data_IF_481505498403
#
_entry.id   IF_481505498403
#
_cell.length_a   1.000
_cell.length_b   1.000
_cell.length_c   1.000
_cell.angle_alpha   90.00
_cell.angle_beta   90.00
_cell.angle_gamma   90.00
#
_symmetry.space_group_name_H-M   'P 1'
#
loop_
_entity.id
_entity.type
_entity.pdbx_description
1 polymer ?
#
# COMPACT_ATOMS: atom_id res chain seq x y z
N UNK A 1 -10.24 3.29 -8.95
CA UNK A 1 -11.25 3.73 -8.70
C UNK A 1 -12.07 4.03 -7.27
N UNK A 2 -12.84 5.13 -7.24
CA UNK A 2 -12.58 5.66 -5.83
C UNK A 2 -14.11 5.55 -5.27
N UNK A 3 -14.39 4.96 -4.29
CA UNK A 3 -16.04 5.32 -3.68
C UNK A 3 -16.36 6.79 -3.05
N UNK A 4 -16.65 7.68 -3.23
CA UNK A 4 -17.16 9.16 -2.70
C UNK A 4 -17.98 9.26 -1.88
N UNK A 5 -17.32 10.24 -0.64
CA UNK A 5 -19.17 10.54 0.30
C UNK A 5 -19.05 11.73 -0.83
N UNK A 6 -20.72 11.83 -0.91
CA UNK A 6 -21.25 13.03 -1.27
C UNK A 6 -22.31 13.44 -0.37
N UNK A 7 -22.29 14.59 -0.58
CA UNK A 7 -23.44 15.22 0.34
C UNK A 7 -24.77 14.51 0.43
N UNK A 8 -25.58 13.50 -0.13
CA UNK A 8 -26.30 12.60 -0.20
C UNK A 8 -26.52 11.20 0.38
N UNK A 9 -24.77 10.74 0.77
CA UNK A 9 -24.37 9.58 1.32
C UNK A 9 -23.26 9.48 0.53
N UNK A 10 -22.75 8.04 1.10
CA UNK A 10 -22.05 6.87 0.62
C UNK A 10 -22.44 6.29 -0.80
N UNK A 11 -21.64 5.94 -1.38
CA UNK A 11 -21.75 5.49 -2.64
C UNK A 11 -21.24 3.81 -2.48
N UNK A 12 -22.08 2.48 -2.90
CA UNK A 12 -22.21 1.87 -2.50
C UNK A 12 -21.56 1.07 -4.08
N UNK A 13 -21.13 -0.42 -3.17
CA UNK A 13 -20.58 -1.07 -4.76
C UNK A 13 -21.97 -2.52 -4.69
N UNK A 14 -22.17 -3.01 -5.47
CA UNK A 14 -23.53 -4.03 -5.72
C UNK A 14 -23.44 -4.28 -6.65
N UNK A 15 -24.06 -5.73 -6.79
CA UNK A 15 -24.09 -7.05 -8.08
C UNK A 15 -25.39 -6.35 -8.77
N UNK A 16 -26.33 -5.89 -7.93
CA UNK A 16 -27.18 -5.20 -8.98
C UNK A 16 -27.13 -4.49 -10.34
N UNK A 17 -26.22 -4.04 -10.40
CA UNK A 17 -25.80 -3.30 -11.49
C UNK A 17 -25.87 -3.75 -13.11
N UNK A 18 -25.18 -5.04 -12.68
CA UNK A 18 -24.87 -6.19 -13.73
C UNK A 18 -25.90 -6.55 -14.20
N UNK A 19 -25.87 -6.61 -15.45
CA UNK A 19 -26.75 -7.41 -16.66
C UNK A 19 -26.52 -9.05 -16.44
N UNK A 20 -28.28 -9.42 -16.74
CA UNK A 20 -28.15 -10.75 -16.29
C UNK A 20 -27.42 -11.52 -17.38
N UNK A 21 -27.23 -11.40 -18.65
CA UNK A 21 -26.05 -12.06 -19.62
C UNK A 21 -25.22 -11.95 -18.67
N UNK A 22 -23.93 -10.29 -18.68
CA UNK A 22 -23.19 -10.87 -18.08
C UNK A 22 -22.82 -11.45 -16.53
N UNK A 23 -23.77 -11.61 -15.93
CA UNK A 23 -23.72 -12.51 -14.88
C UNK A 23 -23.82 -14.11 -14.77
N UNK A 24 -24.57 -14.62 -16.00
CA UNK A 24 -24.38 -16.00 -16.09
C UNK A 24 -23.30 -16.11 -17.35
N UNK A 25 -22.54 -15.01 -17.68
CA UNK A 25 -21.12 -15.28 -18.27
C UNK A 25 -19.85 -15.23 -17.60
N UNK A 26 -20.17 -14.16 -16.54
CA UNK A 26 -18.71 -13.96 -15.86
C UNK A 26 -19.07 -14.12 -14.13
N UNK A 27 -17.78 -14.59 -13.67
CA UNK A 27 -18.36 -14.87 -12.35
C UNK A 27 -17.77 -13.68 -11.38
N UNK A 28 -18.87 -12.89 -10.93
CA UNK A 28 -18.85 -11.51 -9.93
C UNK A 28 -18.49 -11.96 -8.52
N UNK A 29 -18.31 -11.04 -7.64
CA UNK A 29 -18.43 -11.16 -6.31
C UNK A 29 -18.15 -10.01 -5.80
N UNK A 30 -19.24 -9.59 -4.98
CA UNK A 30 -19.59 -8.07 -3.87
C UNK A 30 -19.67 -7.00 -5.01
N UNK A 31 -19.95 -7.17 -6.27
CA UNK A 31 -20.24 -5.56 -7.00
C UNK A 31 -19.05 -5.60 -7.90
N UNK A 32 -17.79 -6.80 -8.25
CA UNK A 32 -16.84 -6.18 -8.93
C UNK A 32 -16.37 -8.28 -9.54
N UNK A 33 -16.16 -7.64 -11.13
CA UNK A 33 -15.46 -9.14 -11.96
C UNK A 33 -14.74 -9.79 -10.93
N UNK A 34 -13.95 -11.09 -11.52
CA UNK A 34 -13.11 -12.06 -10.67
C UNK A 34 -12.00 -12.23 -11.71
N UNK A 35 -11.13 -11.99 -10.68
CA UNK A 35 -9.56 -12.30 -11.61
C UNK A 35 -9.62 -13.49 -12.72
N UNK A 36 -9.33 -13.21 -13.60
CA UNK A 36 -9.26 -14.41 -14.34
C UNK A 36 -10.13 -14.54 -15.77
N UNK A 37 -11.26 -13.75 -15.45
CA UNK A 37 -12.10 -13.36 -16.10
C UNK A 37 -12.31 -12.74 -18.24
N UNK A 38 -12.37 -13.15 -18.77
CA UNK A 38 -12.19 -12.14 -20.27
C UNK A 38 -13.06 -10.85 -20.11
N UNK A 39 -13.37 -9.91 -20.50
CA UNK A 39 -13.54 -8.59 -20.75
C UNK A 39 -13.97 -8.24 -22.25
N UNK A 40 -14.98 -7.61 -22.78
CA UNK A 40 -15.02 -6.86 -23.90
C UNK A 40 -15.70 -5.57 -23.56
N UNK A 41 -15.77 -5.03 -24.70
CA UNK A 41 -15.89 -3.52 -24.68
C UNK A 41 -17.74 -3.06 -24.14
N UNK A 42 -17.64 -2.46 -23.43
CA UNK A 42 -18.78 -1.94 -22.46
C UNK A 42 -19.24 -2.67 -21.51
N UNK A 43 -18.50 -3.97 -20.97
CA UNK A 43 -18.73 -4.70 -19.55
C UNK A 43 -18.68 -3.79 -18.35
N UNK A 44 -19.48 -3.91 -17.87
CA UNK A 44 -19.45 -3.78 -16.43
C UNK A 44 -18.48 -4.05 -15.19
N UNK A 45 -17.33 -3.76 -15.42
CA UNK A 45 -16.38 -4.12 -14.56
C UNK A 45 -16.77 -3.90 -12.91
N UNK A 46 -17.29 -2.72 -12.37
CA UNK A 46 -17.92 -2.89 -10.91
C UNK A 46 -18.44 -1.91 -11.27
N UNK A 47 -19.88 -2.56 -10.59
CA UNK A 47 -21.02 -1.85 -10.26
C UNK A 47 -21.25 -0.94 -9.09
N UNK A 48 -21.36 0.47 -9.44
CA UNK A 48 -21.00 0.85 -8.56
C UNK A 48 -22.63 1.75 -8.37
N UNK A 49 -22.90 2.40 -7.15
CA UNK A 49 -24.58 2.98 -6.84
C UNK A 49 -24.28 4.00 -6.30
N UNK A 50 -24.66 5.22 -6.95
CA UNK A 50 -24.84 6.54 -6.53
C UNK A 50 -25.92 6.50 -5.51
N UNK A 51 -26.22 7.65 -4.29
CA UNK A 51 -27.37 7.91 -3.43
C UNK A 51 -27.81 8.87 -4.45
N UNK A 52 -29.17 9.19 -4.71
CA UNK A 52 -29.89 10.03 -4.95
C UNK A 52 -30.02 11.34 -3.67
N UNK A 53 -30.07 12.61 -4.90
CA UNK A 53 -30.21 13.79 -3.36
C UNK A 53 -31.64 13.65 -3.21
N UNK A 54 -32.25 14.76 -1.91
CA UNK A 54 -32.78 14.98 -1.27
C UNK A 54 -33.68 15.85 -2.28
N UNK A 55 -34.16 15.55 -3.19
CA UNK A 55 -35.05 16.10 -4.13
C UNK A 55 -36.36 15.52 -3.87
N UNK A 56 -37.64 16.43 -3.77
CA UNK A 56 -39.15 15.86 -3.93
C UNK A 56 -39.19 14.77 -5.42
N UNK A 57 -39.24 13.70 -4.61
CA UNK A 57 -40.02 12.70 -5.69
C UNK A 57 -40.99 12.95 -6.27
N UNK A 58 -40.93 12.58 -7.75
CA UNK A 58 -42.22 12.65 -8.73
C UNK A 58 -43.71 12.30 -7.82
N UNK A 59 -45.07 12.31 -8.68
CA UNK A 59 -45.79 11.30 -7.30
C UNK A 59 -45.48 9.99 -8.31
N UNK A 60 -45.40 9.90 -9.11
CA UNK A 60 -45.14 8.63 -9.93
C UNK A 60 -44.10 7.69 -8.96
N UNK A 61 -42.76 8.33 -9.19
CA UNK A 61 -42.12 8.01 -8.14
C UNK A 61 -42.54 7.51 -6.74
N UNK A 62 -43.30 8.43 -5.88
CA UNK A 62 -43.53 8.00 -4.50
C UNK A 62 -44.46 6.54 -4.35
N UNK A 63 -45.39 6.91 -5.95
CA UNK A 63 -46.15 5.36 -5.71
C UNK A 63 -45.48 4.51 -6.56
N UNK A 64 -44.32 4.36 -6.93
CA UNK A 64 -43.56 3.18 -7.11
C UNK A 64 -42.74 2.76 -5.67
N UNK A 65 -42.40 3.84 -5.00
CA UNK A 65 -41.53 3.47 -4.02
C UNK A 65 -42.28 2.86 -2.38
N UNK A 66 -43.39 2.92 -2.89
CA UNK A 66 -45.20 2.58 -1.90
C UNK A 66 -45.17 1.01 -2.30
N UNK A 67 -45.27 1.07 -3.90
CA UNK A 67 -45.89 -0.61 -4.04
C UNK A 67 -44.53 -1.60 -4.20
N UNK A 68 -43.22 -1.11 -4.62
CA UNK A 68 -42.22 -1.72 -4.32
C UNK A 68 -41.72 -1.99 -3.06
N UNK A 69 -41.51 -0.93 -2.37
CA UNK A 69 -41.21 -1.11 -0.77
C UNK A 69 -39.58 -1.22 -0.97
N UNK A 70 -39.07 -0.67 -1.86
CA UNK A 70 -37.37 -1.32 -2.92
C UNK A 70 -36.47 -0.49 -2.16
N UNK A 71 -35.55 -0.68 -1.26
CA UNK A 71 -34.80 0.12 -0.77
C UNK A 71 -33.38 0.71 -1.81
N UNK A 72 -33.79 0.18 -3.08
CA UNK A 72 -32.57 0.47 -4.42
C UNK A 72 -33.31 1.93 -4.82
N UNK A 73 -34.47 2.23 -4.51
CA UNK A 73 -35.01 3.22 -5.41
C UNK A 73 -34.16 4.92 -5.25
N UNK A 74 -33.66 4.54 -3.67
CA UNK A 74 -32.74 5.78 -3.31
C UNK A 74 -31.38 5.94 -3.85
N UNK A 75 -30.88 4.95 -4.85
CA UNK A 75 -29.74 4.98 -5.35
C UNK A 75 -29.76 5.29 -7.41
N UNK A 76 -28.98 5.45 -8.27
CA UNK A 76 -28.70 5.16 -9.31
C UNK A 76 -27.38 4.74 -10.12
N UNK A 77 -27.93 4.28 -10.91
CA UNK A 77 -26.06 3.18 -11.27
C UNK A 77 -25.37 3.83 -11.52
N UNK A 78 -24.39 4.09 -11.65
CA UNK A 78 -22.99 4.33 -12.31
C UNK A 78 -21.69 3.43 -12.29
N UNK A 79 -21.84 2.60 -13.20
CA UNK A 79 -21.03 1.61 -13.18
C UNK A 79 -19.60 2.33 -13.84
N UNK A 80 -18.71 1.41 -13.61
CA UNK A 80 -17.32 1.15 -14.14
C UNK A 80 -17.57 0.40 -15.28
N UNK A 81 -17.59 0.90 -16.59
CA UNK A 81 -17.19 -0.25 -18.11
C UNK A 81 -16.36 -0.45 -18.13
N UNK A 82 -15.69 -0.93 -19.22
CA UNK A 82 -14.84 -1.31 -19.78
C UNK A 82 -14.78 -0.21 -20.89
N UNK A 83 -13.95 0.45 -21.44
CA UNK A 83 -13.89 1.17 -22.59
C UNK A 83 -14.06 1.03 -23.86
N UNK A 84 -14.58 2.08 -24.62
CA UNK A 84 -14.67 1.22 -25.92
C UNK A 84 -13.61 0.69 -26.89
N UNK A 85 -13.46 0.06 -27.65
CA UNK A 85 -12.63 -0.67 -28.30
C UNK A 85 -11.19 -1.55 -27.41
N UNK A 86 -11.43 -1.79 -26.21
CA UNK A 86 -10.50 -2.35 -25.48
C UNK A 86 -11.26 -3.74 -25.13
N UNK A 87 -10.50 -4.75 -25.06
CA UNK A 87 -10.78 -6.08 -24.59
C UNK A 87 -9.35 -6.40 -23.73
N UNK A 88 -10.01 -8.02 -23.30
CA UNK A 88 -8.56 -8.71 -22.25
C UNK A 88 -9.11 -9.20 -20.84
N UNK A 89 -8.22 -9.68 -20.47
CA UNK A 89 -8.31 -10.40 -19.32
C UNK A 89 -7.83 -9.77 -17.53
N UNK A 90 -9.09 -9.84 -16.69
CA UNK A 90 -8.54 -9.53 -15.82
C UNK A 90 -7.59 -9.71 -14.98
N UNK A 91 -6.28 -9.16 -15.12
CA UNK A 91 -4.96 -9.73 -13.97
C UNK A 91 -5.22 -9.86 -12.84
N UNK A 92 -5.40 -8.30 -11.93
CA UNK A 92 -5.53 -8.56 -10.68
C UNK A 92 -6.59 -7.21 -10.37
N UNK A 93 -7.00 -7.55 -9.17
CA UNK A 93 -8.12 -6.30 -8.43
C UNK A 93 -7.92 -5.98 -7.44
N UNK A 94 -7.12 -5.14 -6.97
CA UNK A 94 -7.21 -4.17 -5.58
C UNK A 94 -7.99 -3.21 -5.31
N UNK A 95 -8.38 -3.77 -3.48
CA UNK A 95 -9.07 -2.88 -3.14
C UNK A 95 -8.11 -1.83 -1.76
N UNK A 96 -8.51 -0.44 -2.57
CA UNK A 96 -7.83 0.18 -1.39
C UNK A 96 -8.77 0.85 -0.96
N UNK A 97 -9.15 1.05 0.30
CA UNK A 97 -9.73 1.57 1.63
C UNK A 97 -9.14 2.83 2.22
N UNK A 98 -9.47 3.72 2.16
CA UNK A 98 -9.11 4.81 3.08
C UNK A 98 -10.24 5.88 3.87
N UNK A 99 -9.11 5.03 4.94
CA UNK A 99 -9.11 4.73 6.57
C UNK A 99 -9.73 6.55 6.91
N UNK A 100 -10.45 7.02 7.54
CA UNK A 100 -10.61 8.59 7.93
C UNK A 100 -10.21 8.50 9.42
N UNK A 101 -9.00 7.74 9.32
CA UNK A 101 -8.39 7.70 10.90
C UNK A 101 -8.43 8.95 11.67
N UNK A 102 -8.91 8.98 12.65
CA UNK A 102 -8.38 10.29 13.96
C UNK A 102 -6.81 11.18 13.32
N UNK A 103 -6.51 11.95 13.35
CA UNK A 103 -5.64 12.32 12.98
C UNK A 103 -4.46 12.28 13.89
N UNK A 104 -5.10 11.67 15.55
CA UNK A 104 -3.98 10.84 16.49
C UNK A 104 -3.90 9.55 15.70
N UNK A 105 -4.70 9.05 15.51
CA UNK A 105 -3.77 7.65 14.99
C UNK A 105 -3.18 7.79 13.32
N UNK A 106 -3.22 8.22 12.68
CA UNK A 106 -2.30 8.68 11.93
C UNK A 106 -0.88 9.08 12.07
N UNK A 107 -0.98 9.87 13.25
CA UNK A 107 0.52 10.46 13.51
C UNK A 107 1.06 9.20 14.45
N UNK A 108 0.20 8.32 15.02
CA UNK A 108 0.97 7.12 15.98
C UNK A 108 1.35 6.47 15.04
N UNK A 109 0.52 5.53 13.88
CA UNK A 109 1.13 4.92 12.42
C UNK A 109 2.16 5.32 12.03
N UNK A 110 2.20 6.72 11.95
CA UNK A 110 3.05 7.08 11.31
C UNK A 110 4.75 7.07 12.22
N UNK A 111 4.38 7.58 13.03
CA UNK A 111 5.97 7.60 13.96
C UNK A 111 6.22 5.80 14.03
N UNK A 112 5.35 4.76 14.05
CA UNK A 112 5.66 3.07 13.99
C UNK A 112 6.05 2.87 12.98
N UNK A 113 5.39 3.75 11.99
CA UNK A 113 6.14 2.84 10.56
C UNK A 113 8.01 3.51 10.36
N UNK A 114 8.06 4.81 10.95
CA UNK A 114 9.25 5.63 10.72
C UNK A 114 10.18 4.94 11.80
N UNK A 115 9.52 4.17 12.74
CA UNK A 115 10.56 3.78 14.06
C UNK A 115 11.14 2.42 13.06
N UNK A 116 9.75 1.64 12.91
CA UNK A 116 10.00 0.03 12.29
C UNK A 116 11.06 0.54 10.42
N UNK A 117 11.13 1.55 9.72
CA UNK A 117 12.62 1.93 8.74
C UNK A 117 13.27 2.27 9.28
N UNK A 118 13.37 2.73 10.73
CA UNK A 118 15.06 3.40 11.26
C UNK A 118 15.38 2.55 12.09
N UNK A 119 15.01 1.37 12.08
CA UNK A 119 15.46 0.49 12.73
C UNK A 119 16.16 -0.78 11.68
N UNK A 120 15.19 -0.66 10.48
CA UNK A 120 15.78 -1.86 9.79
C UNK A 120 16.83 -1.04 8.63
N UNK A 121 16.92 0.25 8.81
CA UNK A 121 18.22 0.96 8.10
C UNK A 121 19.24 1.16 9.21
N UNK A 122 19.09 0.78 10.18
CA UNK A 122 20.56 1.02 11.22
C UNK A 122 21.14 -0.58 11.40
N UNK A 123 20.04 -1.37 10.90
CA UNK A 123 20.26 -2.80 11.31
C UNK A 123 21.23 -3.03 9.81
N UNK A 124 21.05 -2.20 8.74
CA UNK A 124 21.18 -2.55 7.56
C UNK A 124 22.55 -1.30 7.42
N UNK A 125 22.56 -0.77 7.87
CA UNK A 125 24.16 -0.15 8.16
C UNK A 125 25.57 -0.71 9.08
N UNK A 126 24.74 -1.11 10.25
CA UNK A 126 25.56 -2.12 10.56
C UNK A 126 25.87 -3.11 10.30
N UNK A 127 25.36 -3.96 9.03
CA UNK A 127 25.84 -5.43 8.68
C UNK A 127 27.06 -4.73 7.65
N UNK A 128 26.48 -3.86 7.02
CA UNK A 128 27.17 -3.11 5.39
C UNK A 128 28.94 -2.80 6.58
N UNK A 129 28.92 -1.64 7.75
CA UNK A 129 29.57 -1.84 8.27
C UNK A 129 31.06 -2.53 8.71
N UNK A 130 29.76 -3.82 9.56
CA UNK A 130 30.86 -4.68 10.00
C UNK A 130 31.12 -5.40 9.10
N UNK A 131 30.93 -5.86 7.62
CA UNK A 131 31.57 -6.40 6.10
C UNK A 131 32.33 -5.89 5.77
N UNK A 132 32.70 -4.06 5.65
CA UNK A 132 33.72 -3.30 5.53
C UNK A 132 34.92 -2.96 5.99
N UNK A 133 34.49 -3.58 7.64
CA UNK A 133 35.96 -3.77 8.69
C UNK A 133 36.11 -4.95 8.48
N UNK A 134 35.26 -6.25 8.20
CA UNK A 134 36.17 -7.24 7.89
C UNK A 134 36.94 -7.41 6.86
N UNK A 135 36.30 -7.05 5.53
CA UNK A 135 37.23 -6.59 4.64
C UNK A 135 38.68 -6.22 4.57
N UNK A 136 38.33 -4.74 5.29
CA UNK A 136 39.43 -4.19 5.62
C UNK A 136 40.67 -4.88 6.44
N UNK A 137 40.12 -5.47 7.43
CA UNK A 137 40.56 -6.58 8.30
C UNK A 137 41.96 -7.84 7.28
N UNK A 138 40.79 -8.54 6.59
CA UNK A 138 42.01 -9.43 5.39
C UNK A 138 42.75 -8.41 5.06
N UNK A 139 42.01 -7.79 3.58
CA UNK A 139 43.42 -6.99 3.11
C UNK A 139 44.21 -6.27 3.89
N UNK A 140 44.34 -6.07 5.34
CA UNK A 140 45.50 -5.26 6.12
C UNK A 140 46.07 -6.61 6.69
N UNK A 141 45.54 -7.83 7.06
CA UNK A 141 46.58 -8.74 7.75
C UNK A 141 47.92 -9.47 6.57
N UNK A 142 47.29 -9.21 5.67
CA UNK A 142 48.46 -9.56 4.34
C UNK A 142 49.43 -8.65 4.04
N UNK A 143 49.23 -7.22 3.88
CA UNK A 143 50.02 -6.52 4.03
C UNK A 143 50.73 -5.22 5.22
N UNK A 144 52.10 -5.39 5.51
CA UNK A 144 52.91 -4.60 6.40
C UNK A 144 53.18 -3.46 5.47
N UNK A 145 52.59 -2.09 5.77
CA UNK A 145 52.64 -0.70 4.66
C UNK A 145 54.25 -0.53 5.70
N UNK A 146 54.74 -0.35 4.72
CA UNK A 146 56.34 0.05 4.70
C UNK A 146 56.60 2.25 4.53
N UNK A 147 56.21 2.62 5.62
CA UNK A 147 56.58 4.09 5.77
C UNK A 147 57.97 4.77 5.78
N UNK A 148 58.73 4.96 5.41
CA UNK A 148 60.13 5.84 5.49
C UNK A 148 61.46 4.87 6.38
N UNK A 149 61.31 3.84 6.04
CA UNK A 149 62.18 2.80 6.78
C UNK A 149 62.38 2.37 8.01
N UNK A 150 61.48 2.96 8.81
CA UNK A 150 61.18 2.31 10.21
C UNK A 150 59.55 1.36 9.82
N UNK A 151 59.46 0.38 10.58
CA UNK A 151 58.30 0.08 11.41
C UNK A 151 57.56 0.63 12.34
N UNK A 152 56.38 0.84 11.41
CA UNK A 152 55.27 1.80 12.41
C UNK A 152 54.68 0.80 12.28
N UNK A 153 53.87 0.21 11.86
CA UNK A 153 52.49 -0.43 12.01
C UNK A 153 52.72 -2.04 12.05
N UNK A 154 52.91 -2.33 13.65
CA UNK A 154 52.78 -3.58 13.82
C UNK A 154 51.56 -3.98 14.60
N UNK A 155 50.99 -5.29 14.59
CA UNK A 155 49.97 -5.87 14.50
C UNK A 155 49.36 -5.31 16.39
N UNK A 156 49.94 -4.65 17.36
CA UNK A 156 49.79 -4.16 18.19
C UNK A 156 49.37 -2.83 18.03
N UNK A 157 49.66 -2.17 16.92
CA UNK A 157 49.11 -0.47 17.23
C UNK A 157 47.89 -0.52 16.28
N UNK A 158 47.22 -1.33 15.44
CA UNK A 158 46.22 -1.22 14.84
C UNK A 158 44.86 -1.88 15.66
N UNK A 159 45.29 -3.10 16.20
CA UNK A 159 44.76 -3.85 17.73
C UNK A 159 44.05 -2.60 18.76
N UNK A 160 45.24 -1.45 19.12
CA UNK A 160 44.47 -0.88 20.00
C UNK A 160 44.32 0.71 19.25
N UNK A 161 44.61 1.13 18.07
CA UNK A 161 43.66 1.78 17.27
C UNK A 161 42.45 1.82 17.07
N UNK A 162 41.99 0.32 16.89
CA UNK A 162 40.51 -0.05 16.59
C UNK A 162 39.99 -0.32 17.44
N UNK A 163 40.87 -0.90 18.96
CA UNK A 163 40.38 -0.88 20.50
C UNK A 163 40.20 0.83 20.88
N UNK A 164 40.35 1.49 20.96
CA UNK A 164 40.83 2.79 20.64
C UNK A 164 39.23 3.40 20.31
N UNK A 165 39.54 3.45 18.63
CA UNK A 165 38.16 3.25 18.05
C UNK A 165 36.72 3.22 18.55
N UNK A 166 36.95 1.93 18.69
CA UNK A 166 35.79 1.09 18.90
C UNK A 166 34.78 1.38 21.08
N UNK A 167 35.92 1.99 21.28
CA UNK A 167 35.62 2.39 22.76
C UNK A 167 35.82 3.78 22.77
N UNK A 168 36.26 4.73 21.82
CA UNK A 168 35.63 5.80 21.73
C UNK A 168 34.36 6.02 20.83
N UNK A 169 33.94 5.29 19.55
CA UNK A 169 32.72 5.12 19.41
C UNK A 169 31.65 4.23 20.31
N UNK A 170 31.84 4.63 21.36
CA UNK A 170 30.72 4.78 22.22
C UNK A 170 29.51 5.42 21.98
N UNK A 171 28.75 5.23 20.27
CA UNK A 171 28.21 5.77 19.91
C UNK A 171 26.69 5.56 21.29
N UNK A 172 26.03 6.52 21.68
CA UNK A 172 25.50 6.43 22.64
C UNK A 172 24.08 5.23 22.08
N UNK A 173 24.31 4.04 22.78
CA UNK A 173 23.62 3.50 22.81
C UNK A 173 22.70 3.80 23.99
N UNK A 174 21.45 4.74 23.80
CA UNK A 174 20.11 4.27 24.22
C UNK A 174 19.60 3.00 24.31
N UNK A 175 20.46 2.20 24.99
CA UNK A 175 19.95 0.85 25.50
C UNK A 175 18.80 1.20 26.90
N UNK A 176 17.17 1.24 26.80
CA UNK A 176 16.34 1.75 27.65
C UNK A 176 16.14 3.15 27.94
#
# INVERSE_FOLDING_TARGET
MCLKYSENGIEIVSNDVFSQKQIEEKKTKFGIIKIGEFVSSKDVLVGKMCPRGKHDFSPEEKLFKIVFSDNNFNYYEQPLCLPKNIYGTILNVDDFKLYSFDKNVLKILDIEQLVYITKNLNNCFYELFFWYIDNIRKYLYNNTVFLKKKILWGKSFLFKMLNSFFNKCRIFFFQK
#
